data_IF_313937094893
#
_entry.id   IF_313937094893
#
_cell.length_a   1.000
_cell.length_b   1.000
_cell.length_c   1.000
_cell.angle_alpha   90.00
_cell.angle_beta   90.00
_cell.angle_gamma   90.00
#
_symmetry.space_group_name_H-M   'P 1'
#
loop_
_entity.id
_entity.type
_entity.pdbx_description
1 polymer ?
#
# COMPACT_ATOMS: atom_id res chain seq x y z
N UNK A 1 24.28 -8.06 -5.40
CA UNK A 1 23.09 -7.63 -4.89
C UNK A 1 22.08 -8.94 -5.43
N UNK A 2 21.42 -8.92 -3.78
CA UNK A 2 20.30 -10.07 -4.35
C UNK A 2 18.71 -9.24 -4.95
N UNK A 3 18.23 -10.68 -5.95
CA UNK A 3 16.42 -9.59 -5.75
C UNK A 3 16.12 -9.57 -4.18
N UNK A 4 15.97 -10.45 -3.62
CA UNK A 4 15.36 -10.34 -1.78
C UNK A 4 15.85 -8.79 -1.31
N UNK A 5 17.28 -8.16 -1.38
CA UNK A 5 17.79 -7.32 -0.86
C UNK A 5 17.35 -5.84 -2.28
N UNK A 6 17.23 -6.47 -3.24
CA UNK A 6 16.83 -5.00 -4.26
C UNK A 6 15.05 -5.07 -3.90
N UNK A 7 14.21 -5.60 -3.60
CA UNK A 7 13.16 -5.94 -3.11
C UNK A 7 12.54 -5.15 -2.05
N UNK A 8 13.41 -5.45 -0.68
CA UNK A 8 13.78 -4.35 0.57
C UNK A 8 14.08 -3.58 0.12
N UNK A 9 14.83 -3.15 -0.40
CA UNK A 9 15.61 -1.47 -0.88
C UNK A 9 13.82 -0.28 -1.55
N UNK A 10 13.74 -1.31 -2.71
CA UNK A 10 12.59 -0.58 -3.14
C UNK A 10 11.51 -0.27 -2.41
N UNK A 11 10.70 -1.45 -1.31
CA UNK A 11 10.08 -0.97 -0.34
C UNK A 11 10.19 -0.06 0.95
N UNK A 12 11.35 0.03 1.21
CA UNK A 12 12.06 1.26 1.94
C UNK A 12 12.24 2.58 1.40
N UNK A 13 12.64 2.65 -0.37
CA UNK A 13 12.50 4.06 -0.74
C UNK A 13 11.30 3.90 -0.74
N UNK A 14 10.22 3.30 -0.97
CA UNK A 14 9.02 4.19 -1.53
C UNK A 14 8.57 4.35 -0.07
N UNK A 15 8.46 3.50 1.09
CA UNK A 15 8.10 4.07 2.12
C UNK A 15 8.64 5.90 2.29
N UNK A 16 9.91 6.11 1.97
CA UNK A 16 10.26 7.71 2.06
C UNK A 16 9.55 8.75 1.46
N UNK A 17 9.41 8.17 -0.16
CA UNK A 17 8.76 8.91 -0.79
C UNK A 17 7.16 8.99 -0.92
N UNK A 18 6.52 8.48 0.71
CA UNK A 18 5.20 9.24 1.07
C UNK A 18 5.42 10.66 1.30
N UNK A 19 6.43 11.11 2.03
CA UNK A 19 6.53 12.06 2.57
C UNK A 19 7.15 12.93 1.41
N UNK A 20 7.38 13.11 0.39
CA UNK A 20 7.80 13.48 -0.37
C UNK A 20 6.75 13.83 -1.68
N UNK A 21 6.34 15.43 -1.45
CA UNK A 21 5.47 15.51 -2.11
C UNK A 21 4.78 15.29 -3.66
N UNK A 22 6.33 15.21 -4.27
CA UNK A 22 6.41 14.83 -5.94
C UNK A 22 6.19 13.43 -6.09
N UNK A 23 6.93 12.53 -5.17
CA UNK A 23 6.64 11.13 -5.29
C UNK A 23 5.73 10.31 -4.74
N UNK A 24 4.88 10.68 -3.86
CA UNK A 24 3.97 10.22 -3.15
C UNK A 24 2.81 9.76 -3.80
N UNK A 25 2.28 10.23 -4.78
CA UNK A 25 1.50 9.66 -5.76
C UNK A 25 1.27 7.99 -6.23
N UNK A 26 2.74 8.44 -6.65
CA UNK A 26 3.44 6.69 -6.71
C UNK A 26 4.15 5.94 -6.07
N UNK A 27 4.46 6.24 -4.91
CA UNK A 27 4.40 5.47 -3.72
C UNK A 27 3.01 4.98 -3.15
N UNK A 28 2.13 5.99 -3.06
CA UNK A 28 0.41 5.87 -2.54
C UNK A 28 0.20 4.23 -3.72
N UNK A 29 0.43 4.27 -5.13
CA UNK A 29 0.04 3.61 -5.92
C UNK A 29 0.87 2.29 -6.48
N UNK A 30 2.18 2.06 -5.58
CA UNK A 30 2.59 1.12 -5.52
C UNK A 30 2.17 0.19 -4.06
N UNK A 31 2.23 0.76 -2.92
CA UNK A 31 1.28 0.30 -1.81
C UNK A 31 0.32 -0.35 -2.18
N UNK A 32 -1.10 0.76 -2.79
CA UNK A 32 -1.98 -0.09 -3.49
C UNK A 32 -2.66 -1.15 -4.35
N UNK A 33 -1.33 -0.93 -5.18
CA UNK A 33 -1.06 -2.05 -6.68
C UNK A 33 0.27 -3.37 -6.23
N UNK A 34 -0.19 -4.16 -6.68
CA UNK A 34 0.68 -5.34 -7.14
C UNK A 34 2.09 -5.17 -6.85
N UNK A 35 2.76 -3.85 -7.05
CA UNK A 35 4.21 -3.93 -6.96
C UNK A 35 4.82 -4.07 -5.54
N UNK A 36 3.95 -3.65 -4.28
CA UNK A 36 4.12 -4.27 -3.12
C UNK A 36 4.29 -5.59 -2.59
N UNK A 37 2.67 -6.52 -3.27
CA UNK A 37 2.97 -7.83 -3.43
C UNK A 37 4.24 -8.69 -3.81
N UNK A 38 4.06 -8.01 -5.02
CA UNK A 38 5.86 -8.56 -5.52
C UNK A 38 6.91 -8.60 -5.08
N UNK A 39 7.20 -7.47 -4.42
CA UNK A 39 7.98 -6.91 -3.68
C UNK A 39 8.29 -7.57 -1.91
N UNK A 40 7.46 -7.92 -1.90
CA UNK A 40 7.24 -8.47 -0.19
C UNK A 40 7.34 -9.93 -0.61
N UNK A 41 6.87 -10.37 -1.43
CA UNK A 41 6.90 -11.83 -1.77
C UNK A 41 8.73 -11.89 -1.41
N UNK A 42 8.87 -11.81 -2.60
CA UNK A 42 10.94 -11.92 -2.91
C UNK A 42 11.73 -11.15 -2.02
N UNK A 43 11.19 -10.60 -0.92
CA UNK A 43 11.92 -10.21 0.10
C UNK A 43 11.53 -11.49 1.11
N UNK A 44 10.76 -12.39 0.99
CA UNK A 44 10.31 -13.31 1.69
C UNK A 44 9.25 -13.50 3.16
N UNK A 45 8.71 -12.06 2.95
CA UNK A 45 7.80 -11.55 3.87
C UNK A 45 6.87 -12.85 3.90
N UNK A 46 5.98 -13.20 4.94
CA UNK A 46 4.83 -13.64 5.18
C UNK A 46 3.80 -12.69 5.48
N UNK A 47 2.65 -13.40 5.35
CA UNK A 47 0.91 -12.51 5.01
C UNK A 47 1.00 -11.72 6.47
N UNK A 48 1.67 -12.05 7.63
CA UNK A 48 1.08 -10.67 8.74
C UNK A 48 2.17 -9.78 8.57
N UNK A 49 3.21 -10.21 7.97
CA UNK A 49 4.53 -9.36 8.12
C UNK A 49 4.01 -8.34 7.26
N UNK A 50 3.47 -8.45 5.71
CA UNK A 50 3.25 -7.82 4.70
C UNK A 50 1.77 -7.06 4.85
N UNK A 51 0.76 -7.58 6.11
CA UNK A 51 -0.29 -6.36 6.41
C UNK A 51 0.01 -5.51 7.20
N UNK A 52 1.53 -5.94 7.96
CA UNK A 52 1.79 -5.34 9.02
C UNK A 52 2.19 -4.15 7.99
N UNK A 53 3.23 -4.09 6.99
CA UNK A 53 3.96 -2.98 6.69
C UNK A 53 3.10 -2.24 5.65
N UNK A 54 2.01 -2.39 4.67
CA UNK A 54 0.77 -1.78 4.18
C UNK A 54 0.13 -1.01 5.50
N UNK A 55 -0.64 -1.50 6.86
CA UNK A 55 -1.04 -1.13 7.46
C UNK A 55 -0.52 0.04 8.10
N UNK A 56 0.97 0.08 8.37
CA UNK A 56 2.06 1.16 8.42
C UNK A 56 2.07 1.82 7.36
N UNK A 57 2.13 2.13 6.00
CA UNK A 57 2.10 2.60 4.74
C UNK A 57 0.98 4.01 5.25
N UNK A 58 -0.46 3.05 5.32
CA UNK A 58 -2.08 3.15 4.41
C UNK A 58 -2.09 4.54 5.72
N UNK A 59 -0.98 4.21 7.40
CA UNK A 59 -1.52 5.13 8.59
C UNK A 59 -0.37 6.35 7.76
N UNK A 60 0.25 6.49 7.61
CA UNK A 60 1.33 7.36 6.65
C UNK A 60 0.50 8.00 5.93
N UNK A 61 0.22 7.37 4.55
CA UNK A 61 -0.88 7.94 3.92
C UNK A 61 -2.13 9.19 4.74
N UNK A 62 -3.17 8.31 5.83
CA UNK A 62 -4.18 8.92 5.98
C UNK A 62 -4.09 10.41 6.82
N UNK A 63 -2.48 10.44 7.37
CA UNK A 63 -1.95 11.32 8.33
C UNK A 63 -2.12 12.62 7.76
N UNK A 64 -1.35 12.43 6.04
CA UNK A 64 -0.67 13.86 4.99
C UNK A 64 -2.00 14.28 4.56
N UNK A 65 -3.18 13.10 4.20
CA UNK A 65 -4.58 13.38 3.58
C UNK A 65 -5.50 13.62 4.55
N UNK A 66 -6.14 14.44 5.02
CA UNK A 66 -7.45 14.83 6.06
C UNK A 66 -8.30 14.66 4.89
N UNK A 67 -9.15 13.42 5.81
CA UNK A 67 -10.35 12.61 4.36
C UNK A 67 -11.10 13.62 3.70
N UNK A 68 -10.86 13.45 2.53
CA UNK A 68 -12.13 13.49 1.57
C UNK A 68 -13.05 12.22 1.85
N UNK A 69 -13.93 12.31 2.51
CA UNK A 69 -14.99 11.70 2.60
C UNK A 69 -15.05 10.13 1.91
N UNK A 70 -14.69 9.16 2.32
CA UNK A 70 -14.60 7.78 1.24
C UNK A 70 -16.36 7.96 1.17
N UNK A 71 -16.77 8.08 -0.23
CA UNK A 71 -18.19 7.83 -0.19
C UNK A 71 -18.49 6.12 -0.01
N UNK A 72 -19.52 5.92 1.02
CA UNK A 72 -19.74 4.81 1.51
C UNK A 72 -20.75 4.22 -0.05
N UNK A 73 -20.33 4.15 -0.63
CA UNK A 73 -21.33 3.31 -2.07
C UNK A 73 -20.42 2.07 -2.25
N UNK A 74 -20.34 0.87 -1.31
CA UNK A 74 -20.29 -0.37 -1.89
C UNK A 74 -20.69 -1.16 -0.52
N UNK A 75 -21.38 -1.28 -0.08
CA UNK A 75 -22.49 -1.84 0.04
C UNK A 75 -23.94 -2.63 -0.30
N UNK A 76 -24.32 -2.83 -1.37
CA UNK A 76 -25.64 -3.20 -2.22
C UNK A 76 -25.21 -4.71 -2.32
N UNK A 77 -25.45 -5.64 -1.87
CA UNK A 77 -25.56 -7.16 -2.42
C UNK A 77 -26.49 -6.88 -3.53
N UNK A 78 -26.43 -6.85 -4.89
CA UNK A 78 -27.92 -7.37 -5.36
C UNK A 78 -28.14 -8.54 -5.50
N UNK A 79 -29.16 -8.60 -5.29
CA UNK A 79 -30.50 -9.45 -5.64
C UNK A 79 -30.85 -9.75 -3.73
N UNK A 80 -31.78 -9.25 -3.80
CA UNK A 80 -33.27 -10.45 -4.35
C UNK A 80 -34.44 -8.98 -4.42
N UNK A 81 -35.06 -9.37 -5.76
CA UNK A 81 -36.55 -8.67 -5.84
C UNK A 81 -37.20 -10.11 -6.00
N UNK A 82 -38.11 -10.29 -5.00
CA UNK A 82 -39.47 -11.13 -5.23
C UNK A 82 -40.81 -9.83 -4.62
#
# INVERSE_FOLDING_TARGET
MSAKTLAEAIMLQTMEDLWDKNERADAVRFFDGEGFGVCAKIAGLNFFEQLRLYNMANKMIAREMPEKKRDKKLLVPAGVAA
#
